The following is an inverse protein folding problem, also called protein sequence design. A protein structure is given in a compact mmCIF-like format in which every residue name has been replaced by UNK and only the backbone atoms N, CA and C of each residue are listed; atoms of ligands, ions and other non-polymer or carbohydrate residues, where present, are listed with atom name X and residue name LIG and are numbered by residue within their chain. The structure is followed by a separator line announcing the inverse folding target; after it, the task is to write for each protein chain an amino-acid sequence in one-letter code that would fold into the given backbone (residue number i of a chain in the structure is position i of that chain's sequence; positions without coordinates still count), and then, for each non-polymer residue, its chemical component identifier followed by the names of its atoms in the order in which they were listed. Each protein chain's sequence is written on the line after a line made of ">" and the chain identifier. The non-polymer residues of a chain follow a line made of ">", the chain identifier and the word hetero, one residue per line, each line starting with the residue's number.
data_IF_157394189050
#
_entry.id   IF_157394189050
#
_cell.length_a   1.000
_cell.length_b   1.000
_cell.length_c   1.000
_cell.angle_alpha   90.00
_cell.angle_beta   90.00
_cell.angle_gamma   90.00
#
_symmetry.space_group_name_H-M   'P 1'
#
loop_
_entity.id
_entity.type
_entity.pdbx_description
1 polymer ?
#
# COMPACT_ATOMS: atom_id res chain seq x y z
N UNK A 1 -15.17 -0.90 -2.67
CA UNK A 1 -14.46 -2.69 -2.53
C UNK A 1 -13.83 -2.42 -0.86
N UNK A 2 -14.96 -3.53 -0.52
CA UNK A 2 -14.23 -4.11 0.72
C UNK A 2 -13.33 -4.99 0.66
N UNK A 3 -12.80 -5.61 2.00
CA UNK A 3 -12.00 -6.22 1.99
C UNK A 3 -11.56 -7.57 1.40
N UNK A 4 -12.92 -8.03 0.68
CA UNK A 4 -13.05 -9.39 0.22
C UNK A 4 -12.30 -9.01 -1.48
N UNK A 5 -13.31 -8.15 -2.31
CA UNK A 5 -13.21 -7.62 -3.43
C UNK A 5 -11.59 -6.82 -3.53
N UNK A 6 -10.92 -6.44 -2.51
CA UNK A 6 -9.81 -6.00 -2.72
C UNK A 6 -8.39 -7.09 -2.71
N UNK A 7 -9.06 -8.02 -1.81
CA UNK A 7 -7.49 -9.45 -2.07
C UNK A 7 -8.05 -10.07 -3.18
N UNK A 8 -9.02 -10.56 -3.68
CA UNK A 8 -9.71 -10.89 -5.31
C UNK A 8 -8.79 -10.10 -6.22
N UNK A 9 -8.72 -8.97 -6.42
CA UNK A 9 -8.04 -7.85 -7.52
C UNK A 9 -6.83 -8.28 -7.25
N UNK A 10 -6.51 -8.28 -5.83
CA UNK A 10 -4.80 -8.13 -5.55
C UNK A 10 -3.85 -9.67 -6.42
N UNK A 11 -5.02 -10.48 -6.47
CA UNK A 11 -4.72 -11.75 -6.44
C UNK A 11 -5.04 -12.15 -8.05
N UNK A 12 -5.50 -11.06 -8.47
CA UNK A 12 -5.59 -11.07 -10.38
C UNK A 12 -4.54 -10.35 -10.73
N UNK A 13 -4.24 -9.72 -10.13
CA UNK A 13 -3.13 -8.57 -9.98
C UNK A 13 -1.76 -9.34 -10.40
N UNK A 14 -1.65 -10.02 -8.82
CA UNK A 14 -0.25 -9.96 -8.29
C UNK A 14 -0.72 -12.05 -8.66
N UNK A 15 -0.71 -12.93 -9.36
CA UNK A 15 -1.12 -14.43 -8.94
C UNK A 15 -0.03 -14.95 -8.38
N UNK A 16 1.31 -14.48 -8.91
CA UNK A 16 2.29 -15.02 -7.82
C UNK A 16 2.39 -14.39 -6.67
N UNK A 17 1.61 -14.24 -5.97
CA UNK A 17 0.98 -14.06 -4.43
C UNK A 17 0.03 -14.77 -4.17
N UNK A 18 -0.05 -15.65 -4.65
CA UNK A 18 -1.37 -16.67 -4.64
C UNK A 18 -1.13 -17.39 -3.23
N UNK A 19 0.62 -18.60 -3.75
CA UNK A 19 0.90 -18.57 -2.46
C UNK A 19 0.80 -18.07 -0.86
N UNK A 20 1.81 -16.69 -1.07
CA UNK A 20 1.46 -16.46 -0.15
C UNK A 20 -0.06 -15.91 0.81
N UNK A 21 -0.88 -15.92 0.07
CA UNK A 21 -2.22 -15.70 0.72
C UNK A 21 -3.16 -16.87 0.94
N UNK A 22 -2.80 -18.02 0.33
CA UNK A 22 -2.63 -19.69 1.18
C UNK A 22 -2.04 -19.89 2.93
N UNK A 23 -0.72 -19.29 2.42
CA UNK A 23 0.22 -19.71 3.58
C UNK A 23 -0.61 -18.82 4.91
N UNK A 24 -0.76 -17.08 4.36
CA UNK A 24 -1.16 -16.47 5.34
C UNK A 24 -2.84 -16.74 6.15
N UNK A 25 -3.31 -17.56 5.41
CA UNK A 25 -4.83 -17.94 5.73
C UNK A 25 -4.61 -19.25 6.25
N UNK A 26 -3.85 -20.58 6.26
CA UNK A 26 -3.57 -21.21 6.92
C UNK A 26 -2.98 -21.05 8.39
N UNK A 27 -2.16 -20.07 8.23
CA UNK A 27 -1.37 -19.59 9.88
C UNK A 27 -2.11 -18.73 10.81
N UNK A 28 -3.08 -17.81 9.98
CA UNK A 28 -4.22 -17.03 10.94
C UNK A 28 -5.54 -17.08 10.76
N UNK A 29 -6.14 -18.11 10.01
CA UNK A 29 -7.55 -18.19 9.92
C UNK A 29 -8.34 -17.63 9.19
N UNK A 30 -7.60 -16.34 9.24
CA UNK A 30 -8.84 -15.16 8.36
C UNK A 30 -7.29 -14.11 7.97
N UNK A 31 -7.88 -13.06 6.89
CA UNK A 31 -6.72 -11.95 6.51
C UNK A 31 -6.62 -10.89 7.40
N UNK A 32 -5.69 -11.11 7.85
CA UNK A 32 -4.88 -9.97 8.56
C UNK A 32 -4.38 -8.97 7.65
N UNK A 33 -4.85 -7.90 7.09
CA UNK A 33 -4.94 -7.10 5.39
C UNK A 33 -3.67 -6.66 6.27
N UNK A 34 -2.98 -5.87 7.45
CA UNK A 34 -1.88 -5.07 7.71
C UNK A 34 -0.76 -6.01 7.48
N UNK A 35 -0.36 -6.78 7.88
CA UNK A 35 0.81 -7.81 7.77
C UNK A 35 1.00 -7.93 6.58
N UNK A 36 -0.32 -8.76 6.14
CA UNK A 36 -0.46 -9.28 4.42
C UNK A 36 -0.22 -7.89 3.24
N UNK A 37 -0.61 -7.53 3.34
CA UNK A 37 -0.16 -5.92 2.62
C UNK A 37 1.39 -5.13 2.66
N UNK A 38 1.72 -5.23 4.41
CA UNK A 38 2.78 -5.03 4.04
C UNK A 38 4.25 -5.92 3.45
N UNK A 39 3.78 -7.01 3.47
CA UNK A 39 4.75 -8.04 3.39
C UNK A 39 4.85 -8.06 2.18
N UNK A 40 3.36 -7.97 1.20
CA UNK A 40 3.24 -8.04 -0.19
C UNK A 40 3.21 -7.16 -1.13
N UNK A 41 3.30 -5.59 -0.11
CA UNK A 41 3.25 -4.59 -1.65
C UNK A 41 4.32 -3.50 -0.44
N UNK A 42 4.33 -3.36 0.54
CA UNK A 42 5.39 -2.49 0.94
C UNK A 42 6.75 -2.85 0.89
N UNK A 43 6.94 -3.87 1.17
CA UNK A 43 8.17 -4.26 0.77
C UNK A 43 8.66 -5.03 -0.25
N UNK A 44 8.22 -5.37 -1.15
CA UNK A 44 8.69 -5.01 -2.66
C UNK A 44 8.86 -4.16 -3.16
N UNK A 45 8.02 -2.85 -3.05
CA UNK A 45 7.63 -1.92 -3.47
C UNK A 45 8.89 -0.72 -3.20
N UNK A 46 8.91 -1.12 -2.08
CA UNK A 46 10.03 -0.02 -1.48
C UNK A 46 11.76 -0.69 -2.11
N UNK A 47 11.76 -2.10 -2.51
CA UNK A 47 13.29 -2.51 -2.99
C UNK A 47 13.07 -2.29 -4.27
N UNK A 48 11.89 -2.24 -5.52
CA UNK A 48 12.01 -1.98 -6.44
C UNK A 48 11.85 -0.19 -6.54
N UNK A 49 11.77 0.62 -6.20
CA UNK A 49 11.86 1.84 -5.93
C UNK A 49 13.15 2.67 -5.27
N UNK A 50 13.92 1.49 -4.57
CA UNK A 50 15.34 2.09 -4.38
C UNK A 50 16.11 1.68 -5.44
N UNK A 51 15.84 0.35 -5.93
CA UNK A 51 16.83 0.33 -6.67
C UNK A 51 16.68 0.42 -8.61
N UNK A 52 15.37 1.31 -8.75
CA UNK A 52 14.70 1.50 -9.53
C UNK A 52 14.75 0.19 -10.63
N UNK A 53 14.64 -1.03 -10.77
CA UNK A 53 14.92 -1.95 -11.44
C UNK A 53 13.78 -2.40 -12.31
N UNK A 54 12.48 -2.45 -12.11
CA UNK A 54 10.95 -2.76 -12.89
C UNK A 54 10.37 -1.96 -12.75
N UNK A 55 10.28 -0.87 -13.59
CA UNK A 55 9.30 0.33 -13.80
C UNK A 55 7.87 -0.36 -14.12
N UNK A 56 8.05 -1.46 -14.55
CA UNK A 56 6.42 -1.92 -15.00
C UNK A 56 5.58 -2.60 -13.73
N UNK A 57 6.62 -3.09 -12.96
CA UNK A 57 6.18 -3.88 -11.51
C UNK A 57 5.47 -2.54 -10.81
N UNK A 58 6.62 -1.55 -10.75
CA UNK A 58 6.21 -0.27 -10.01
C UNK A 58 5.30 0.46 -9.92
N UNK A 59 4.90 0.27 -11.59
CA UNK A 59 3.71 1.44 -11.68
C UNK A 59 2.32 0.36 -11.66
N UNK A 60 2.56 -1.10 -11.67
CA UNK A 60 1.49 -2.21 -10.78
C UNK A 60 1.01 -1.94 -9.56
N UNK A 61 1.89 -1.74 -8.82
CA UNK A 61 1.52 -1.61 -7.70
C UNK A 61 1.36 -0.95 -7.19
N UNK A 62 1.62 0.72 -7.06
CA UNK A 62 1.33 1.96 -7.34
C UNK A 62 0.14 2.17 -7.98
N UNK A 63 -0.53 1.59 -9.26
CA UNK A 63 -2.15 1.55 -9.73
C UNK A 63 -2.86 0.88 -8.51
N UNK A 64 -2.44 -0.08 -7.75
CA UNK A 64 -3.30 -0.89 -7.26
C UNK A 64 -3.56 0.07 -6.06
N UNK A 65 -2.42 0.40 -5.09
CA UNK A 65 -2.49 1.33 -3.83
C UNK A 65 -3.77 2.45 -4.24
N UNK A 66 -3.45 2.83 -5.44
CA UNK A 66 -3.97 3.87 -5.83
C UNK A 66 -5.56 3.72 -5.98
N UNK A 67 -6.40 2.44 -6.48
CA UNK A 67 -7.59 1.88 -6.47
C UNK A 67 -8.05 1.78 -4.97
N UNK A 68 -6.91 1.12 -4.16
CA UNK A 68 -7.58 1.05 -2.32
C UNK A 68 -7.93 2.55 -1.94
N UNK A 69 -7.02 3.40 -2.26
CA UNK A 69 -7.68 4.67 -1.70
C UNK A 69 -8.87 5.30 -2.42
N UNK A 70 -8.75 5.24 -3.80
CA UNK A 70 -10.51 5.76 -4.30
C UNK A 70 -11.45 4.80 -4.34
N UNK A 71 -11.24 3.35 -4.64
CA UNK A 71 -12.29 2.89 -4.40
C UNK A 71 -12.40 1.85 -2.89
N UNK A 72 -12.32 1.93 -2.50
CA UNK A 72 -11.57 1.26 -0.99
C UNK A 72 -12.77 1.76 -0.20
N UNK A 73 -13.90 0.78 0.51
CA UNK A 73 -14.71 1.08 2.21
C UNK A 73 -13.27 1.67 2.96
N UNK A 74 -13.83 2.21 3.99
CA UNK A 74 -12.81 2.44 5.13
C UNK A 74 -11.93 1.84 5.54
N UNK A 75 -12.60 0.72 5.54
CA UNK A 75 -11.16 -0.17 6.13
C UNK A 75 -10.09 -0.67 5.40
N UNK A 76 -10.94 -1.09 3.88
CA UNK A 76 -9.45 -0.50 3.05
C UNK A 76 -9.30 0.46 2.91
N UNK A 77 -9.31 1.75 3.09
CA UNK A 77 -8.42 2.94 2.90
C UNK A 77 -7.67 2.92 4.06
N UNK A 78 -7.98 2.80 5.66
CA UNK A 78 -6.89 2.70 6.65
C UNK A 78 -5.93 1.75 6.19
N UNK A 79 -5.85 1.16 5.91
CA UNK A 79 -4.92 -0.36 5.41
C UNK A 79 -4.12 0.38 4.81
N UNK A 80 -4.58 1.00 3.11
CA UNK A 80 -3.74 1.91 2.53
C UNK A 80 -3.10 3.33 3.07
N UNK A 81 -3.70 3.77 4.07
CA UNK A 81 -3.31 4.93 4.72
C UNK A 81 -1.57 4.28 5.44
N UNK A 82 -2.58 3.54 6.54
CA UNK A 82 -1.74 3.25 8.13
C UNK A 82 -0.55 2.76 7.78
N UNK A 83 -0.91 1.30 6.58
CA UNK A 83 0.33 0.79 6.24
C UNK A 83 1.30 0.78 5.33
N UNK A 84 0.90 1.25 3.42
CA UNK A 84 0.99 1.59 2.63
C UNK A 84 1.55 2.70 2.45
N UNK A 85 1.02 3.95 2.83
CA UNK A 85 1.40 5.43 2.20
C UNK A 85 2.34 5.49 3.56
N UNK A 86 1.63 5.07 5.08
CA UNK A 86 3.06 6.07 5.79
C UNK A 86 4.38 5.35 5.82
N UNK A 87 4.16 4.32 5.37
CA UNK A 87 6.02 3.45 5.15
C UNK A 87 6.69 4.26 4.36
N UNK A 88 5.41 4.39 2.75
CA UNK A 88 6.37 4.75 2.20
C UNK A 88 6.59 6.59 1.92
N UNK A 89 6.00 7.04 2.77
CA UNK A 89 6.09 8.99 3.04
C UNK A 89 7.57 8.83 4.10
N UNK A 90 7.71 7.97 4.98
CA UNK A 90 8.70 7.91 6.23
C UNK A 90 10.20 8.35 5.54
N UNK A 91 10.35 7.96 4.01
CA UNK A 91 11.54 7.74 3.25
C UNK A 91 11.72 8.62 2.36
N UNK A 92 11.89 10.20 2.34
CA UNK A 92 11.79 11.47 1.15
C UNK A 92 12.43 10.54 -0.24
N UNK A 93 13.16 9.84 0.05
CA UNK A 93 14.00 10.11 -1.70
C UNK A 93 12.87 8.37 -2.02
N UNK A 94 12.55 7.78 -1.27
CA UNK A 94 11.15 6.54 -2.22
C UNK A 94 9.86 7.36 -1.83
N UNK A 95 9.20 8.42 -1.14
CA UNK A 95 8.25 8.68 -1.77
C UNK A 95 8.41 10.11 -2.92
N UNK A 96 9.53 10.59 -2.93
CA UNK A 96 9.65 11.19 -4.39
C UNK A 96 9.89 10.58 -5.53
N UNK A 97 10.33 8.93 -5.17
CA UNK A 97 9.67 7.81 -6.44
C UNK A 97 8.78 7.48 -6.60
N UNK A 98 7.95 7.30 -5.45
CA UNK A 98 6.99 6.65 -5.50
C UNK A 98 5.79 7.68 -6.50
N UNK A 99 5.94 8.88 -5.98
CA UNK A 99 4.99 10.08 -6.53
C UNK A 99 5.28 9.90 -7.96
N UNK A 100 6.62 10.01 -8.58
CA UNK A 100 6.42 10.11 -10.13
C UNK A 100 5.43 8.88 -10.95
N UNK A 101 4.71 7.80 -9.75
CA UNK A 101 3.83 6.73 -10.46
C UNK A 101 2.64 6.83 -9.82
N UNK A 102 2.01 7.92 -9.41
CA UNK A 102 0.65 8.26 -8.69
C UNK A 102 0.38 9.43 -9.54
N UNK A 103 -1.11 9.53 -9.59
CA UNK A 103 -2.13 10.72 -9.65
C UNK A 103 -1.55 11.88 -8.66
N UNK A 104 -1.73 13.27 -8.80
CA UNK A 104 -1.86 14.53 -8.62
C UNK A 104 -2.77 14.67 -7.25
N UNK A 105 -4.25 13.82 -7.64
CA UNK A 105 -5.22 13.81 -6.69
C UNK A 105 -4.61 12.55 -5.74
N UNK A 106 -3.92 12.02 -5.69
CA UNK A 106 -3.39 10.99 -4.47
C UNK A 106 -1.99 11.85 -3.90
N UNK A 107 -1.38 12.11 -4.54
CA UNK A 107 -0.09 13.21 -3.90
C UNK A 107 -1.04 14.33 -3.02
N UNK A 108 -2.12 15.07 -3.55
CA UNK A 108 -2.74 16.37 -2.77
C UNK A 108 -3.33 15.09 -1.71
N UNK A 109 -3.85 13.79 -2.14
CA UNK A 109 -4.59 13.52 -0.66
C UNK A 109 -3.27 13.04 0.40
N UNK A 110 -2.34 12.32 0.07
CA UNK A 110 -0.98 12.15 1.29
C UNK A 110 -0.54 13.82 1.90
N UNK A 111 -0.28 14.42 0.90
CA UNK A 111 0.13 16.08 1.46
C UNK A 111 -1.35 16.44 2.67
N UNK A 112 -2.09 16.25 2.22
CA UNK A 112 -3.11 17.19 2.92
C UNK A 112 -3.86 16.75 4.12
N UNK A 113 -3.79 15.10 4.05
CA UNK A 113 -4.55 14.13 5.15
C UNK A 113 -3.33 13.54 5.93
N UNK A 114 -2.29 12.80 4.91
CA UNK A 114 -1.44 11.88 5.61
C UNK A 114 -0.56 12.53 6.52
N UNK A 115 0.19 13.63 5.96
CA UNK A 115 1.70 13.99 5.97
C UNK A 115 0.73 15.59 7.39
N UNK A 116 -0.63 15.81 7.36
CA UNK A 116 -0.75 16.59 8.40
C UNK A 116 -1.62 16.16 9.19
N UNK A 117 -2.23 14.81 9.44
CA UNK A 117 -2.85 14.42 10.41
C UNK A 117 -1.79 13.32 11.33
N UNK A 118 -1.29 12.66 10.66
CA UNK A 118 0.08 12.05 11.74
C UNK A 118 1.16 13.06 12.65
N UNK A 119 0.92 14.42 12.15
CA UNK A 119 1.50 15.25 13.88
C UNK A 119 1.00 14.83 14.76
N UNK A 120 -0.15 14.10 15.34
CA UNK A 120 -0.85 13.63 16.44
C UNK A 120 -0.33 12.41 16.83
N UNK A 121 0.83 11.80 16.09
CA UNK A 121 1.09 10.45 16.88
C UNK A 121 2.77 11.42 16.84
N UNK A 122 3.40 12.14 17.19
CA UNK A 122 4.63 12.73 18.09
C UNK A 122 3.99 13.21 19.16
N UNK A 123 2.60 12.66 19.66
CA UNK A 123 2.25 13.50 20.85
C UNK A 123 2.36 12.08 22.66
N UNK A 124 4.24 12.16 22.28
CA UNK A 124 4.54 11.70 23.56
C UNK A 124 4.73 12.56 24.95
N UNK A 125 3.33 12.12 25.81
CA UNK A 125 3.89 12.71 27.20
C UNK A 125 4.03 11.19 27.53
#
# INVERSE_FOLDING_TARGET
>A
MDCSETIERFLELFPEKKPAYIEHMEMFGELLQHPFYYENINVPLQKLLADQTDTALIRKYCAFIERMIQDGDEAVKNVADVTVLECLSDDRTLWHRFATYISDDLIRYINTRLLHENTAMYGVD
#
